data_IF_377324966297
#
_entry.id   IF_377324966297
#
_cell.length_a   1.000
_cell.length_b   1.000
_cell.length_c   1.000
_cell.angle_alpha   90.00
_cell.angle_beta   90.00
_cell.angle_gamma   90.00
#
_symmetry.space_group_name_H-M   'P 1'
#
loop_
_entity.id
_entity.type
_entity.pdbx_description
1 polymer ?
#
# COMPACT_ATOMS: atom_id res chain seq x y z
N UNK A 1 9.79 17.38 34.54
CA UNK A 1 8.53 16.48 34.71
C UNK A 1 8.87 16.30 33.25
N UNK A 2 8.21 14.92 32.99
CA UNK A 2 8.06 14.01 31.72
C UNK A 2 6.59 14.44 31.16
N UNK A 3 7.03 14.52 29.52
CA UNK A 3 5.44 14.60 28.95
C UNK A 3 4.66 13.58 29.15
N UNK A 4 3.16 13.74 29.67
CA UNK A 4 2.56 12.67 29.56
C UNK A 4 3.15 11.52 28.20
N UNK A 5 2.75 10.49 28.43
CA UNK A 5 2.73 10.00 27.40
C UNK A 5 1.21 9.39 27.00
N UNK A 6 1.28 9.91 25.67
CA UNK A 6 -0.41 9.58 24.82
C UNK A 6 0.05 8.10 24.53
N UNK A 7 -0.99 7.18 25.24
CA UNK A 7 -1.39 6.06 25.17
C UNK A 7 -2.32 6.02 23.71
N UNK A 8 -2.19 5.34 22.95
CA UNK A 8 -2.82 5.52 21.74
C UNK A 8 -4.34 4.68 22.45
N UNK A 9 -5.19 5.08 22.71
CA UNK A 9 -6.21 4.47 22.69
C UNK A 9 -6.48 3.47 21.45
N UNK A 10 -6.80 1.90 21.90
CA UNK A 10 -7.20 0.91 21.37
C UNK A 10 -8.17 1.55 20.53
N UNK A 11 -8.55 1.26 19.52
CA UNK A 11 -9.75 2.03 18.72
C UNK A 11 -10.59 0.89 18.35
N UNK A 12 -11.65 1.19 19.64
CA UNK A 12 -12.68 0.30 20.34
C UNK A 12 -13.95 0.41 18.60
N UNK A 13 -13.16 0.98 17.40
CA UNK A 13 -14.25 1.09 16.56
C UNK A 13 -14.81 -0.33 15.59
N UNK A 14 -14.40 -2.04 16.67
CA UNK A 14 -15.02 -2.74 16.42
C UNK A 14 -16.61 -3.26 16.76
N UNK A 15 -17.33 -1.97 17.70
CA UNK A 15 -18.49 -2.03 18.47
C UNK A 15 -19.62 -1.49 17.86
N UNK A 16 -19.61 -0.35 16.75
CA UNK A 16 -20.49 0.55 16.25
C UNK A 16 -20.80 0.14 14.82
N UNK A 17 -20.69 -0.70 13.75
CA UNK A 17 -20.73 -1.44 12.85
C UNK A 17 -21.99 -0.73 12.21
N UNK A 18 -22.92 -0.34 12.65
CA UNK A 18 -24.12 0.19 11.98
C UNK A 18 -24.53 1.90 12.09
N UNK A 19 -23.97 2.69 12.51
CA UNK A 19 -23.86 3.87 12.14
C UNK A 19 -22.99 4.76 12.37
N UNK A 20 -21.82 4.52 11.91
CA UNK A 20 -20.02 5.62 11.93
C UNK A 20 -19.43 4.89 10.74
N UNK A 21 -19.11 5.52 10.04
CA UNK A 21 -18.38 5.26 8.66
C UNK A 21 -16.85 6.06 9.39
N UNK A 22 -16.12 5.42 8.91
CA UNK A 22 -14.89 5.76 9.45
C UNK A 22 -14.09 6.35 8.80
N UNK A 23 -13.28 7.89 8.47
CA UNK A 23 -12.63 8.53 7.05
C UNK A 23 -11.39 8.21 8.09
N UNK A 24 -10.41 7.83 7.19
CA UNK A 24 -8.82 8.17 7.59
C UNK A 24 -8.14 8.72 6.40
N UNK A 25 -8.28 9.86 7.01
CA UNK A 25 -7.20 11.06 6.41
C UNK A 25 -5.98 11.56 6.77
N UNK A 26 -4.65 10.51 6.27
CA UNK A 26 -3.45 10.99 6.95
C UNK A 26 -2.62 11.20 5.81
N UNK A 27 -1.61 12.30 6.47
CA UNK A 27 -0.34 12.50 5.45
C UNK A 27 0.77 12.54 6.74
N UNK A 28 2.18 11.77 6.17
CA UNK A 28 3.15 11.85 6.91
C UNK A 28 4.43 12.04 5.90
N UNK A 29 4.72 13.36 6.46
CA UNK A 29 6.41 13.95 5.82
C UNK A 29 7.52 13.10 6.39
N UNK A 30 8.72 12.87 5.41
CA UNK A 30 10.06 12.39 5.91
C UNK A 30 11.11 13.29 5.40
N UNK A 31 12.25 13.77 5.45
CA UNK A 31 13.12 14.33 5.19
C UNK A 31 14.66 13.42 5.39
N UNK A 32 14.94 12.55 4.21
CA UNK A 32 16.44 11.67 4.94
C UNK A 32 17.80 13.33 4.56
N UNK A 33 17.84 14.05 5.80
CA UNK A 33 18.95 14.99 5.17
C UNK A 33 20.40 14.64 5.30
N UNK A 34 20.60 13.38 5.86
CA UNK A 34 22.27 13.00 6.01
C UNK A 34 22.68 12.27 5.03
N UNK A 35 23.74 11.81 5.00
CA UNK A 35 24.13 11.19 3.73
C UNK A 35 24.05 9.58 4.33
N UNK A 36 23.48 8.83 3.36
CA UNK A 36 22.84 7.58 3.58
C UNK A 36 22.24 7.16 4.31
N UNK A 37 21.36 8.25 4.94
CA UNK A 37 19.79 8.34 5.56
C UNK A 37 18.77 7.48 5.06
N UNK A 38 17.62 6.63 5.82
CA UNK A 38 17.11 5.53 5.27
C UNK A 38 15.60 5.95 5.87
N UNK A 39 14.13 6.79 5.17
CA UNK A 39 13.31 6.44 5.57
C UNK A 39 12.02 4.62 4.77
N UNK A 40 12.03 4.51 5.35
CA UNK A 40 10.93 3.35 4.77
C UNK A 40 9.91 3.23 6.06
N UNK A 41 8.99 3.70 5.16
CA UNK A 41 7.21 3.24 4.97
C UNK A 41 6.64 2.09 4.68
N UNK A 42 6.26 1.45 6.06
CA UNK A 42 5.00 0.09 5.58
C UNK A 42 3.57 0.55 5.90
N UNK A 43 2.85 -0.19 5.38
CA UNK A 43 1.51 -0.10 5.85
C UNK A 43 0.64 -1.10 5.28
N UNK A 44 -0.49 -1.16 6.12
CA UNK A 44 -1.51 -2.03 6.02
C UNK A 44 -2.68 -1.33 5.91
N UNK A 45 -3.84 -0.97 4.82
CA UNK A 45 -5.09 0.25 5.39
C UNK A 45 -6.29 -0.70 5.13
N UNK A 46 -7.04 -0.76 5.90
CA UNK A 46 -8.53 -1.86 5.23
C UNK A 46 -9.35 -0.77 6.54
N UNK A 47 -11.07 -1.14 6.08
CA UNK A 47 -11.86 -1.20 7.26
C UNK A 47 -12.06 0.16 7.33
N UNK A 48 -11.87 1.34 6.69
CA UNK A 48 -12.19 2.76 6.54
C UNK A 48 -13.35 2.53 5.26
N UNK A 49 -14.34 3.68 5.48
CA UNK A 49 -14.97 3.78 4.51
C UNK A 49 -14.55 4.75 3.29
N UNK A 50 -13.37 5.73 3.76
CA UNK A 50 -12.83 6.27 2.82
C UNK A 50 -11.31 6.16 3.52
N UNK A 51 -10.40 5.82 2.57
CA UNK A 51 -9.19 6.39 3.13
C UNK A 51 -8.29 7.05 2.27
N UNK A 52 -8.05 8.38 2.66
CA UNK A 52 -6.72 9.00 2.02
C UNK A 52 -5.36 9.23 2.57
N UNK A 53 -4.68 8.54 2.05
CA UNK A 53 -3.04 8.44 2.62
C UNK A 53 -1.88 8.60 1.87
N UNK A 54 -1.42 9.67 2.03
CA UNK A 54 -0.06 9.93 1.31
C UNK A 54 1.06 10.07 1.84
N UNK A 55 2.36 9.26 2.41
CA UNK A 55 3.42 9.55 3.05
C UNK A 55 4.48 9.99 2.19
N UNK A 56 5.13 10.74 2.06
CA UNK A 56 6.10 11.21 1.34
C UNK A 56 7.60 11.20 1.99
N UNK A 57 8.55 11.66 1.01
CA UNK A 57 9.89 11.29 1.54
C UNK A 57 11.19 12.31 0.73
N UNK A 58 11.31 13.16 1.27
CA UNK A 58 12.72 13.84 0.61
C UNK A 58 13.93 13.44 0.56
N UNK A 59 14.24 13.02 -0.16
CA UNK A 59 15.50 12.34 -0.10
C UNK A 59 17.10 13.43 -0.72
N UNK A 60 17.60 14.17 0.63
CA UNK A 60 18.04 15.12 0.39
C UNK A 60 19.62 14.68 0.56
N UNK A 61 19.95 14.00 1.35
CA UNK A 61 21.53 14.00 1.40
C UNK A 61 21.93 12.84 0.15
N UNK A 62 23.27 12.61 -0.09
CA UNK A 62 23.86 11.77 -0.74
C UNK A 62 23.94 10.60 -0.68
N UNK A 63 23.37 9.56 -1.39
CA UNK A 63 22.66 8.31 -1.12
C UNK A 63 21.80 7.80 -0.39
N UNK A 64 21.08 8.70 0.02
CA UNK A 64 20.26 8.75 1.07
C UNK A 64 18.86 8.05 0.26
N UNK A 65 17.82 6.81 0.80
CA UNK A 65 16.87 5.83 0.38
C UNK A 65 15.80 6.28 0.74
N UNK A 66 14.78 5.61 0.40
CA UNK A 66 13.21 6.13 0.65
C UNK A 66 12.63 4.99 0.32
N UNK A 67 11.99 4.54 0.98
CA UNK A 67 11.17 3.03 0.89
C UNK A 67 9.77 3.14 1.10
N UNK A 68 8.63 3.13 0.30
CA UNK A 68 7.32 2.67 0.76
C UNK A 68 6.64 1.46 0.27
N UNK A 69 6.15 0.72 1.53
CA UNK A 69 5.68 -0.26 1.39
C UNK A 69 4.06 -0.53 1.82
N UNK A 70 3.15 -0.90 0.83
CA UNK A 70 1.97 -0.66 1.17
C UNK A 70 0.92 -1.63 0.65
N UNK A 71 -0.41 -1.84 1.83
CA UNK A 71 -0.97 -2.81 1.14
C UNK A 71 -2.40 -2.13 1.35
N UNK A 72 -3.37 -1.71 0.65
CA UNK A 72 -4.77 -1.33 0.65
C UNK A 72 -5.78 -1.74 0.19
N UNK A 73 -6.26 -2.42 1.32
CA UNK A 73 -7.59 -3.28 1.02
C UNK A 73 -9.28 -3.20 1.33
N UNK A 74 -9.81 -2.60 -0.13
CA UNK A 74 -11.32 -2.28 -0.36
C UNK A 74 -12.07 -3.70 0.27
N UNK A 75 -13.35 -3.33 0.49
CA UNK A 75 -14.63 -3.96 0.33
C UNK A 75 -15.49 -3.40 0.49
N UNK A 76 -16.73 -4.23 -0.18
CA UNK A 76 -18.24 -3.32 -0.06
C UNK A 76 -17.94 -2.30 -1.07
N UNK A 77 -18.30 -0.91 -0.20
CA UNK A 77 -18.59 0.69 -0.82
C UNK A 77 -17.30 1.22 -0.27
N UNK A 78 -16.21 0.68 0.28
CA UNK A 78 -14.94 1.32 0.65
C UNK A 78 -14.58 2.02 -0.57
N UNK A 79 -13.96 3.06 -0.42
CA UNK A 79 -13.00 3.74 -1.31
C UNK A 79 -11.79 4.07 -1.09
N UNK A 80 -10.38 3.58 -1.49
CA UNK A 80 -9.46 4.21 -0.59
C UNK A 80 -8.62 4.59 -2.28
N UNK A 81 -7.71 6.19 -1.75
CA UNK A 81 -7.16 6.89 -2.55
C UNK A 81 -5.80 6.79 -1.68
N UNK A 82 -4.74 6.22 -2.03
CA UNK A 82 -3.37 5.66 -1.36
C UNK A 82 -2.10 6.43 -2.19
N UNK A 83 -1.21 6.52 -1.54
CA UNK A 83 0.15 6.83 -2.54
C UNK A 83 1.51 6.94 -2.07
N UNK A 84 2.00 7.28 -2.79
CA UNK A 84 3.31 7.75 -2.23
C UNK A 84 4.06 9.52 -2.92
N UNK A 85 5.09 9.80 -2.02
CA UNK A 85 5.47 10.95 -2.97
C UNK A 85 7.02 10.92 -2.31
N UNK A 86 8.24 10.26 -3.74
CA UNK A 86 9.41 10.21 -3.47
C UNK A 86 9.98 11.50 -4.42
N UNK A 87 10.73 12.45 -3.49
CA UNK A 87 11.35 13.57 -4.22
C UNK A 87 13.19 13.70 -3.92
N UNK A 88 13.87 13.16 -4.83
CA UNK A 88 15.26 13.06 -5.03
C UNK A 88 15.40 14.60 -5.07
N UNK A 89 16.65 14.85 -4.35
CA UNK A 89 17.48 16.11 -4.56
C UNK A 89 18.86 15.64 -4.48
N UNK A 90 19.20 14.40 -3.07
CA UNK A 90 20.78 14.02 -3.26
C UNK A 90 21.45 13.29 -4.34
N UNK A 91 22.46 13.43 -4.77
CA UNK A 91 23.31 12.66 -5.16
C UNK A 91 22.99 11.10 -5.26
N UNK A 92 23.15 9.88 -6.12
CA UNK A 92 22.64 8.64 -6.13
C UNK A 92 21.84 8.31 -5.21
N UNK A 93 20.59 9.08 -4.70
CA UNK A 93 19.63 8.84 -3.78
C UNK A 93 18.65 7.77 -4.64
N UNK A 94 18.18 6.75 -3.87
CA UNK A 94 17.77 5.50 -4.29
C UNK A 94 15.81 5.63 -3.45
N UNK A 95 14.60 5.22 -4.45
CA UNK A 95 13.72 5.34 -3.98
C UNK A 95 12.67 3.88 -4.48
N UNK A 96 12.31 2.87 -3.32
CA UNK A 96 11.70 1.48 -3.98
C UNK A 96 10.16 1.81 -3.79
N UNK A 97 9.21 1.79 -4.48
CA UNK A 97 7.88 2.00 -3.82
C UNK A 97 7.23 -0.05 -4.50
N UNK A 98 6.39 -0.66 -3.66
CA UNK A 98 5.65 -1.66 -3.36
C UNK A 98 4.45 -1.48 -3.17
N UNK A 99 3.26 -1.05 -4.21
CA UNK A 99 2.12 -0.77 -3.66
C UNK A 99 1.18 -2.06 -4.07
N UNK A 100 0.89 -2.75 -3.28
CA UNK A 100 -0.48 -3.65 -3.55
C UNK A 100 -2.14 -3.21 -3.47
N UNK A 101 -2.65 -3.21 -4.29
CA UNK A 101 -4.12 -2.72 -4.03
C UNK A 101 -5.19 -3.72 -4.11
N UNK A 102 -6.07 -4.36 -3.36
CA UNK A 102 -6.71 -5.35 -3.24
C UNK A 102 -8.71 -4.82 -2.88
N UNK A 103 -9.34 -4.92 -4.45
CA UNK A 103 -10.70 -4.33 -4.37
C UNK A 103 -11.80 -5.50 -4.20
N UNK A 104 -12.23 -5.30 -3.21
CA UNK A 104 -13.85 -6.43 -3.79
C UNK A 104 -14.92 -5.92 -3.45
N UNK A 105 -16.18 -6.59 -3.86
CA UNK A 105 -17.42 -5.91 -4.00
C UNK A 105 -17.67 -5.24 -4.60
N UNK A 106 -17.95 -3.84 -4.04
CA UNK A 106 -17.86 -2.60 -5.32
C UNK A 106 -17.48 -1.60 -4.90
N UNK A 107 -16.40 -1.99 -4.14
CA UNK A 107 -15.00 -0.98 -3.83
C UNK A 107 -14.01 0.00 -4.77
N UNK A 108 -13.62 0.80 -4.61
CA UNK A 108 -12.94 1.23 -5.15
C UNK A 108 -11.62 1.33 -4.94
N UNK A 109 -10.59 1.13 -5.39
CA UNK A 109 -9.07 1.66 -4.81
C UNK A 109 -8.11 2.22 -5.86
N UNK A 110 -7.50 3.62 -5.28
CA UNK A 110 -6.70 4.04 -5.80
C UNK A 110 -5.45 4.66 -5.58
N UNK A 111 -4.33 3.86 -6.36
CA UNK A 111 -2.99 4.07 -6.16
C UNK A 111 -2.53 5.33 -6.64
N UNK A 112 -1.67 6.32 -6.10
CA UNK A 112 -0.92 7.63 -6.49
C UNK A 112 0.10 7.97 -6.36
N UNK A 113 1.11 7.98 -7.33
CA UNK A 113 2.66 8.35 -7.09
C UNK A 113 2.90 9.32 -7.71
N UNK A 114 3.97 10.04 -6.63
CA UNK A 114 4.90 11.13 -7.60
C UNK A 114 6.30 10.59 -7.00
N UNK A 115 6.81 10.20 -8.10
CA UNK A 115 8.35 10.44 -8.29
C UNK A 115 9.02 11.85 -8.82
N UNK A 116 9.63 12.46 -8.34
CA UNK A 116 10.50 13.81 -8.85
C UNK A 116 12.09 13.63 -8.36
N UNK A 117 12.67 13.60 -9.71
CA UNK A 117 14.13 14.06 -9.55
C UNK A 117 14.67 15.44 -9.88
N UNK A 118 15.28 15.70 -8.70
CA UNK A 118 15.44 17.29 -9.01
C UNK A 118 16.99 17.71 -10.19
N UNK A 119 17.41 18.76 -10.65
CA UNK A 119 18.21 18.52 -11.38
C UNK A 119 19.39 18.07 -11.06
N UNK A 120 19.65 18.42 -9.66
CA UNK A 120 20.90 18.08 -8.77
C UNK A 120 21.11 16.64 -8.45
N UNK A 121 20.35 15.91 -8.95
CA UNK A 121 20.11 14.72 -7.92
C UNK A 121 20.45 13.18 -9.00
N UNK A 122 22.27 13.72 -9.19
CA UNK A 122 23.06 13.15 -10.28
C UNK A 122 22.50 11.51 -9.61
N UNK A 123 22.69 10.07 -10.79
CA UNK A 123 22.61 9.14 -10.75
C UNK A 123 21.42 8.24 -10.08
N UNK A 124 20.82 9.32 -9.52
CA UNK A 124 19.65 8.83 -9.03
C UNK A 124 18.13 7.95 -9.30
N UNK A 125 17.97 6.79 -8.50
CA UNK A 125 17.33 6.08 -9.05
C UNK A 125 15.98 5.47 -8.13
N UNK A 126 14.78 5.72 -8.92
CA UNK A 126 13.40 4.52 -8.54
C UNK A 126 13.54 3.31 -9.25
N UNK A 127 12.86 2.65 -8.31
CA UNK A 127 12.03 1.46 -8.53
C UNK A 127 10.49 1.85 -8.48
N UNK A 128 9.45 1.50 -8.95
CA UNK A 128 8.19 1.66 -8.63
C UNK A 128 7.45 -0.03 -9.25
N UNK A 129 6.71 -0.76 -7.97
CA UNK A 129 5.79 -1.50 -8.96
C UNK A 129 4.59 -1.34 -7.91
N UNK A 130 3.11 -1.06 -8.74
CA UNK A 130 2.21 -1.24 -8.30
C UNK A 130 0.90 -1.93 -9.14
N UNK A 131 0.38 -3.05 -8.09
CA UNK A 131 -0.47 -4.32 -8.47
C UNK A 131 -1.37 -3.96 -7.93
N UNK A 132 -2.04 -4.30 -9.20
CA UNK A 132 -4.29 -4.45 -7.98
C UNK A 132 -4.72 -5.79 -8.02
N UNK A 133 -5.50 -5.79 -7.14
CA UNK A 133 -5.83 -7.58 -7.57
C UNK A 133 -7.59 -7.09 -7.26
N UNK A 134 -8.58 -7.45 -8.35
CA UNK A 134 -10.12 -7.54 -8.01
C UNK A 134 -10.38 -8.87 -7.94
N UNK A 135 -11.26 -8.61 -6.82
CA UNK A 135 -11.86 -9.70 -6.28
C UNK A 135 -13.64 -9.86 -6.63
N UNK A 136 -14.15 -10.11 -7.64
CA UNK A 136 -15.12 -9.82 -8.58
C UNK A 136 -15.51 -8.93 -9.59
N UNK A 137 -16.68 -8.84 -9.81
CA UNK A 137 -16.69 -7.80 -10.93
C UNK A 137 -17.44 -6.46 -10.86
N UNK A 138 -17.09 -6.46 -9.74
CA UNK A 138 -17.99 -4.80 -9.51
C UNK A 138 -17.20 -3.88 -9.02
N UNK A 139 -16.26 -4.33 -8.91
CA UNK A 139 -14.90 -3.49 -7.85
C UNK A 139 -13.68 -2.81 -8.58
N UNK A 140 -13.43 -1.76 -8.69
CA UNK A 140 -12.42 -1.32 -9.45
C UNK A 140 -11.21 -0.98 -8.73
N UNK A 141 -9.73 -0.69 -9.98
CA UNK A 141 -8.50 -0.65 -9.42
C UNK A 141 -8.33 0.78 -10.57
N UNK A 142 -7.51 1.81 -9.73
CA UNK A 142 -6.56 2.86 -10.55
C UNK A 142 -5.54 2.86 -9.93
N UNK A 143 -4.46 3.09 -11.19
CA UNK A 143 -3.46 3.19 -11.32
C UNK A 143 -2.95 4.91 -11.71
N UNK A 144 -2.26 5.93 -10.94
CA UNK A 144 -2.12 7.26 -11.35
C UNK A 144 -0.49 7.87 -11.14
N UNK A 145 0.43 7.73 -12.01
CA UNK A 145 1.90 7.47 -11.79
C UNK A 145 1.92 9.45 -12.07
N UNK A 146 2.70 9.66 -11.41
CA UNK A 146 3.22 11.30 -11.93
C UNK A 146 4.79 11.47 -11.89
N UNK A 147 5.39 10.89 -12.68
CA UNK A 147 6.82 10.68 -12.73
C UNK A 147 7.69 12.13 -13.43
N UNK A 148 8.14 12.81 -12.99
CA UNK A 148 9.09 13.93 -13.17
C UNK A 148 11.10 14.42 -13.03
N UNK A 149 11.48 13.68 -13.79
CA UNK A 149 13.01 13.70 -14.07
C UNK A 149 13.75 15.04 -14.37
N UNK A 150 14.29 15.13 -13.89
CA UNK A 150 14.89 16.80 -14.85
C UNK A 150 16.10 16.50 -14.74
N UNK A 151 16.95 15.01 -14.30
CA UNK A 151 18.45 14.60 -14.89
C UNK A 151 18.58 14.02 -15.26
N UNK A 152 19.55 13.84 -16.84
CA UNK A 152 19.49 12.93 -17.15
C UNK A 152 20.15 11.55 -16.88
N UNK A 153 20.82 11.48 -16.27
CA UNK A 153 22.12 10.21 -15.12
C UNK A 153 21.02 9.70 -14.89
N UNK A 154 19.48 9.90 -14.21
CA UNK A 154 18.46 9.26 -13.55
C UNK A 154 18.37 8.05 -13.91
N UNK A 155 17.81 7.06 -13.11
CA UNK A 155 17.35 5.60 -13.56
C UNK A 155 15.57 5.47 -13.10
N UNK A 156 14.87 5.50 -14.05
CA UNK A 156 12.96 5.56 -13.27
C UNK A 156 12.80 4.10 -14.33
N UNK A 157 12.23 3.17 -13.13
CA UNK A 157 11.43 2.08 -13.40
C UNK A 157 9.99 2.05 -12.81
N UNK A 158 9.06 1.74 -13.67
CA UNK A 158 7.72 1.84 -13.45
C UNK A 158 6.62 0.74 -14.22
N UNK A 159 6.51 -0.31 -13.37
CA UNK A 159 5.61 -1.45 -13.42
C UNK A 159 4.24 -1.20 -12.65
N UNK A 160 3.18 -1.30 -13.88
CA UNK A 160 1.77 -2.03 -13.01
C UNK A 160 0.77 -3.03 -13.48
N UNK A 161 0.10 -3.50 -12.87
CA UNK A 161 -0.47 -4.74 -13.40
C UNK A 161 -1.41 -4.65 -12.69
N UNK A 162 -2.78 -4.99 -13.70
CA UNK A 162 -4.63 -5.50 -12.58
C UNK A 162 -4.40 -7.00 -13.21
N UNK A 163 -4.65 -7.73 -11.97
CA UNK A 163 -5.44 -9.20 -12.05
C UNK A 163 -6.58 -8.95 -11.66
N UNK A 164 -7.44 -10.17 -12.07
CA UNK A 164 -8.60 -10.29 -11.60
C UNK A 164 -8.57 -12.18 -10.70
N UNK A 165 -8.83 -12.38 -9.67
CA UNK A 165 -8.97 -13.43 -9.45
C UNK A 165 -9.84 -14.80 -10.20
N UNK A 166 -9.41 -15.65 -11.52
CA UNK A 166 -9.80 -16.49 -12.00
C UNK A 166 -10.70 -16.98 -11.60
N UNK A 167 -11.62 -17.78 -12.29
CA UNK A 167 -12.27 -19.13 -12.36
C UNK A 167 -11.78 -20.32 -11.97
N UNK A 168 -10.31 -20.45 -12.78
CA UNK A 168 -9.87 -21.20 -12.87
C UNK A 168 -8.66 -21.52 -11.57
N UNK A 169 -8.72 -20.66 -11.11
CA UNK A 169 -7.24 -20.83 -9.96
C UNK A 169 -8.50 -20.95 -8.51
N UNK A 170 -10.01 -20.93 -8.94
CA UNK A 170 -10.74 -21.11 -7.50
C UNK A 170 -11.31 -22.51 -7.85
N UNK A 171 -11.33 -22.64 -9.08
CA UNK A 171 -12.02 -24.29 -9.03
C UNK A 171 -10.78 -25.49 -8.77
N UNK A 172 -9.49 -24.89 -9.21
CA UNK A 172 -8.52 -25.32 -9.02
C UNK A 172 -8.10 -25.67 -7.50
N UNK A 173 -8.13 -24.54 -6.37
CA UNK A 173 -8.41 -24.67 -5.19
C UNK A 173 -9.63 -25.53 -5.04
N UNK A 174 -11.18 -25.64 -5.45
CA UNK A 174 -11.99 -26.27 -5.06
C UNK A 174 -11.91 -27.61 -5.08
N UNK A 175 -10.63 -28.20 -6.22
CA UNK A 175 -10.37 -29.25 -6.54
C UNK A 175 -10.02 -30.12 -5.47
N UNK A 176 -9.42 -29.47 -4.92
CA UNK A 176 -8.44 -29.99 -3.13
C UNK A 176 -9.25 -29.87 -2.23
N UNK A 177 -10.51 -29.57 -2.23
CA UNK A 177 -11.36 -29.63 -1.13
C UNK A 177 -11.20 -28.13 -0.28
N UNK A 178 -10.70 -27.03 -0.93
CA UNK A 178 -10.87 -25.73 -0.05
C UNK A 178 -11.80 -24.76 -0.08
N UNK A 179 -12.06 -24.19 0.47
CA UNK A 179 -13.61 -23.68 0.24
C UNK A 179 -13.67 -22.26 -0.58
N UNK A 180 -14.68 -21.57 -0.92
CA UNK A 180 -14.15 -20.04 -2.07
C UNK A 180 -13.77 -19.01 -1.42
N UNK A 181 -14.08 -18.57 -0.69
CA UNK A 181 -13.43 -18.07 0.55
C UNK A 181 -11.78 -18.17 0.95
N UNK A 182 -11.61 -19.49 1.68
CA UNK A 182 -10.56 -19.81 1.97
C UNK A 182 -9.50 -19.91 0.92
N UNK A 183 -10.00 -20.04 -0.48
CA UNK A 183 -8.99 -19.98 -1.83
C UNK A 183 -8.94 -18.25 -2.22
N UNK A 184 -9.97 -17.23 -1.55
CA UNK A 184 -9.87 -16.34 -2.01
C UNK A 184 -8.81 -15.26 -0.78
N UNK A 185 -9.02 -16.02 0.02
CA UNK A 185 -7.90 -15.46 1.43
C UNK A 185 -6.46 -16.05 1.06
N UNK A 186 -6.33 -17.55 0.33
CA UNK A 186 -5.35 -17.94 0.31
C UNK A 186 -4.59 -17.07 -0.63
N UNK A 187 -5.46 -16.66 -2.03
CA UNK A 187 -4.57 -15.98 -2.94
C UNK A 187 -4.15 -14.60 -2.58
N UNK A 188 -4.92 -13.69 -1.76
CA UNK A 188 -4.42 -12.75 -1.10
C UNK A 188 -3.94 -12.92 -0.51
N UNK A 189 -3.54 -13.02 0.41
CA UNK A 189 -2.86 -13.39 1.58
C UNK A 189 -0.87 -13.80 0.25
N UNK A 190 -1.12 -14.50 -0.52
CA UNK A 190 -0.08 -14.93 -1.61
C UNK A 190 0.59 -13.45 -2.40
N UNK A 191 -0.52 -12.50 -2.53
CA UNK A 191 -0.50 -11.58 -2.76
C UNK A 191 0.41 -10.28 -2.62
N UNK A 192 -0.10 -10.38 -1.07
CA UNK A 192 0.54 -9.12 -0.22
C UNK A 192 1.32 -9.79 0.33
N UNK A 193 2.31 -10.81 0.28
CA UNK A 193 3.10 -11.81 0.67
C UNK A 193 4.76 -10.79 0.86
N UNK A 194 4.57 -10.21 -0.12
CA UNK A 194 6.08 -9.25 -0.12
C UNK A 194 5.92 -7.92 0.23
N UNK A 195 5.08 -7.43 0.54
CA UNK A 195 4.72 -5.83 1.83
C UNK A 195 5.16 -6.81 3.19
N UNK A 196 4.22 -7.89 3.68
CA UNK A 196 3.99 -9.04 4.60
C UNK A 196 5.54 -8.75 5.42
N UNK A 197 6.54 -9.19 4.38
CA UNK A 197 7.77 -9.42 5.03
C UNK A 197 8.39 -8.23 5.36
N UNK A 198 7.90 -7.02 5.03
CA UNK A 198 8.33 -5.84 5.16
C UNK A 198 8.10 -5.41 7.03
N UNK A 199 7.67 -5.57 7.50
CA UNK A 199 6.31 -5.86 8.82
C UNK A 199 6.85 -6.72 9.77
N UNK A 200 7.46 -5.89 10.64
CA UNK A 200 8.02 -6.96 12.54
C UNK A 200 6.34 -8.13 12.47
N UNK A 201 6.90 -9.82 12.75
CA UNK A 201 6.09 -10.15 12.63
C UNK A 201 5.03 -10.26 13.60
N UNK A 202 5.37 -9.68 14.59
CA UNK A 202 3.70 -9.22 15.40
C UNK A 202 2.57 -8.31 14.45
N UNK A 203 2.76 -7.38 13.60
CA UNK A 203 2.00 -6.46 12.81
C UNK A 203 1.52 -7.47 11.64
N UNK A 204 2.65 -8.14 11.24
CA UNK A 204 2.09 -9.15 10.04
C UNK A 204 1.40 -10.35 10.18
N UNK A 205 0.96 -10.96 11.34
CA UNK A 205 0.31 -11.95 11.70
C UNK A 205 -1.30 -10.95 11.83
N UNK A 206 -1.22 -10.09 12.99
CA UNK A 206 -2.36 -9.01 12.68
C UNK A 206 -3.26 -8.43 11.34
N UNK A 207 -2.17 -7.78 10.25
CA UNK A 207 -2.36 -7.41 9.41
C UNK A 207 -3.13 -8.86 8.40
N UNK A 208 -2.46 -10.04 8.92
CA UNK A 208 -3.11 -11.08 7.92
C UNK A 208 -4.61 -11.71 8.53
N UNK A 209 -4.67 -11.71 9.65
CA UNK A 209 -5.81 -11.79 10.36
C UNK A 209 -7.07 -10.23 9.66
N UNK A 210 -6.72 -9.17 9.83
CA UNK A 210 -7.53 -7.94 9.50
C UNK A 210 -8.09 -8.53 7.75
N UNK A 211 -6.90 -8.72 7.05
CA UNK A 211 -7.17 -8.48 5.53
C UNK A 211 -8.32 -10.13 5.07
N UNK A 212 -8.65 -10.90 6.43
CA UNK A 212 -9.23 -12.45 6.14
C UNK A 212 -10.60 -11.60 6.82
N UNK A 213 -10.83 -10.88 8.01
CA UNK A 213 -11.66 -10.28 8.32
C UNK A 213 -12.29 -9.45 7.50
N UNK A 214 -11.31 -8.72 6.94
CA UNK A 214 -12.00 -7.83 5.84
C UNK A 214 -12.71 -8.02 4.43
N UNK A 215 -12.19 -9.40 4.15
CA UNK A 215 -12.69 -10.34 3.17
C UNK A 215 -13.97 -10.87 3.34
N UNK A 216 -14.21 -11.39 4.63
CA UNK A 216 -15.74 -12.24 5.04
C UNK A 216 -16.75 -11.72 4.09
N UNK A 217 -17.56 -12.26 3.24
CA UNK A 217 -18.89 -11.88 2.82
C UNK A 217 -18.54 -11.29 1.31
N UNK A 218 -17.02 -10.81 0.55
CA UNK A 218 -17.16 -10.57 -0.54
C UNK A 218 -16.62 -11.49 -2.01
N UNK A 219 -17.04 -12.95 -1.28
CA UNK A 219 -17.65 -14.19 -2.14
C UNK A 219 -18.92 -14.79 -2.19
N UNK A 220 -20.09 -14.03 -3.16
CA UNK A 220 -21.32 -14.19 -2.99
C UNK A 220 -21.49 -13.21 -4.11
#
# INVERSE_FOLDING_TARGET
RRPPRSTPKPSSAASDVYKRQIYNFVTKRGACRGDRSKISWTQVETGSAITWKYPSCILQGKASVGEFYSVALTNNFQQADTGTKMIHIGEGSRSTIISKGISAGRSQNCYRGLVRIQPGAENARNFTQCDSLLVGDKCGAHTVPYIVSRNPSAKIEHEATTSRISEDQLFYCQQRGISTEDSVSLIVNGFCKEVMKELPMEFAVEAQKLIGISLEGSVG
#
